data_IF_001749840809
#
_entry.id   IF_001749840809
#
_cell.length_a   1.000
_cell.length_b   1.000
_cell.length_c   1.000
_cell.angle_alpha   90.00
_cell.angle_beta   90.00
_cell.angle_gamma   90.00
#
_symmetry.space_group_name_H-M   'P 1'
#
loop_
_entity.id
_entity.type
_entity.pdbx_description
1 polymer ?
#
# COMPACT_ATOMS: atom_id res chain seq x y z
N UNK A 1 -10.56 -16.89 -16.59
CA UNK A 1 -10.44 -15.47 -16.33
C UNK A 1 -9.19 -15.09 -14.95
N UNK A 2 -8.36 -15.04 -15.02
CA UNK A 2 -7.23 -14.59 -13.67
C UNK A 2 -7.94 -13.39 -13.00
N UNK A 3 -8.03 -13.91 -11.80
CA UNK A 3 -8.39 -12.52 -10.87
C UNK A 3 -7.72 -11.54 -10.68
N UNK A 4 -8.30 -9.92 -10.84
CA UNK A 4 -7.30 -9.26 -10.50
C UNK A 4 -7.43 -8.58 -9.34
N UNK A 5 -5.69 -8.53 -8.44
CA UNK A 5 -5.61 -8.32 -7.80
C UNK A 5 -5.08 -6.89 -7.45
N UNK A 6 -5.95 -5.76 -6.33
CA UNK A 6 -5.28 -4.79 -6.12
C UNK A 6 -5.11 -4.40 -4.80
N UNK A 7 -3.93 -4.11 -4.51
CA UNK A 7 -3.49 -3.75 -2.83
C UNK A 7 -2.99 -1.99 -2.72
N UNK A 8 -3.55 -2.26 -1.80
CA UNK A 8 -3.15 -0.71 -0.71
C UNK A 8 -2.49 -1.19 0.40
N UNK A 9 -0.91 -0.16 -0.82
CA UNK A 9 -0.04 -0.02 0.71
C UNK A 9 -0.14 1.05 1.42
N UNK A 10 0.44 1.51 3.00
CA UNK A 10 0.36 2.54 3.31
C UNK A 10 0.68 2.63 4.61
N UNK A 11 0.00 3.59 5.56
CA UNK A 11 0.20 3.94 7.06
C UNK A 11 -1.44 3.87 7.50
N UNK A 12 -1.55 4.58 8.55
CA UNK A 12 -2.61 4.51 9.45
C UNK A 12 -4.05 5.07 8.38
N UNK A 13 -3.42 5.67 7.52
CA UNK A 13 -4.85 6.83 6.31
C UNK A 13 -5.27 5.50 5.64
N UNK A 14 -4.00 4.48 5.19
CA UNK A 14 -5.03 3.46 4.68
C UNK A 14 -5.48 2.08 5.31
N UNK A 15 -4.52 1.89 6.41
CA UNK A 15 -5.29 1.16 7.68
C UNK A 15 -6.38 1.04 8.26
N UNK A 16 -6.98 2.26 8.86
CA UNK A 16 -7.78 3.25 9.64
C UNK A 16 -9.00 1.64 10.29
N UNK A 17 -8.18 0.87 11.21
CA UNK A 17 -8.81 0.01 12.19
C UNK A 17 -9.32 -0.87 10.87
N UNK A 18 -8.22 -1.43 10.35
CA UNK A 18 -8.70 -2.62 9.79
C UNK A 18 -8.57 -3.89 10.35
N UNK A 19 -9.12 -5.10 10.23
CA UNK A 19 -9.05 -6.47 10.83
C UNK A 19 -7.43 -7.15 10.39
N UNK A 20 -6.10 -6.96 10.95
CA UNK A 20 -4.68 -7.30 10.39
C UNK A 20 -5.11 -8.66 10.27
N UNK A 21 -5.28 -9.49 10.87
CA UNK A 21 -5.65 -10.69 10.26
C UNK A 21 -6.62 -11.37 9.38
N UNK A 22 -6.99 -10.57 8.31
CA UNK A 22 -7.52 -10.57 7.45
C UNK A 22 -7.14 -9.36 6.42
N UNK A 23 -6.55 -9.66 5.31
CA UNK A 23 -5.82 -8.69 4.55
C UNK A 23 -6.74 -7.85 3.44
N UNK A 24 -8.21 -8.96 3.48
CA UNK A 24 -9.16 -8.39 2.61
C UNK A 24 -10.59 -7.59 3.26
N UNK A 25 -9.96 -7.13 4.85
CA UNK A 25 -10.72 -5.90 5.43
C UNK A 25 -10.04 -5.11 4.88
N UNK A 26 -10.75 -4.21 4.38
CA UNK A 26 -10.49 -2.95 4.10
C UNK A 26 -10.84 -1.89 4.95
N UNK A 27 -10.53 -2.03 6.17
CA UNK A 27 -10.99 -0.70 7.72
C UNK A 27 -12.32 -0.10 6.94
N UNK A 28 -11.87 1.02 7.16
CA UNK A 28 -12.81 2.57 7.63
C UNK A 28 -12.60 3.11 7.01
N UNK A 29 -11.50 3.21 5.92
CA UNK A 29 -10.68 4.29 5.29
C UNK A 29 -11.80 4.70 3.30
N UNK A 30 -10.33 5.20 3.06
CA UNK A 30 -10.56 4.89 1.18
C UNK A 30 -10.66 3.87 0.53
N UNK A 31 -9.84 2.50 1.46
CA UNK A 31 -9.67 1.72 0.80
C UNK A 31 -11.24 0.92 0.69
N UNK A 32 -11.70 1.06 1.54
CA UNK A 32 -12.91 0.46 1.73
C UNK A 32 -14.07 1.26 0.64
N UNK A 33 -14.27 2.23 0.89
CA UNK A 33 -14.77 3.45 -0.37
C UNK A 33 -14.51 2.59 -1.88
N UNK A 34 -13.49 3.07 -1.97
CA UNK A 34 -12.67 2.39 -3.54
C UNK A 34 -13.64 0.70 -3.58
N UNK A 35 -12.94 0.02 -2.88
CA UNK A 35 -13.38 -1.41 -3.41
C UNK A 35 -15.28 -1.75 -3.55
N UNK A 36 -15.52 -0.78 -2.56
CA UNK A 36 -17.18 -1.22 -2.37
C UNK A 36 -18.16 -0.42 -4.14
N UNK A 37 -17.39 0.89 -4.03
CA UNK A 37 -17.91 1.69 -5.73
C UNK A 37 -17.37 1.00 -6.40
N UNK A 38 -16.09 0.43 -6.62
CA UNK A 38 -15.96 -0.56 -8.05
C UNK A 38 -16.63 -1.78 -8.09
N UNK A 39 -17.07 -2.22 -6.93
CA UNK A 39 -18.23 -3.47 -6.65
C UNK A 39 -19.13 -3.44 -6.86
N UNK A 40 -19.23 -2.15 -6.65
CA UNK A 40 -21.25 -2.01 -6.97
C UNK A 40 -21.34 -1.64 -8.59
N UNK A 41 -20.34 -0.74 -8.88
CA UNK A 41 -20.21 -0.13 -10.48
C UNK A 41 -19.86 -1.87 -11.12
N UNK A 42 -19.19 -2.16 -11.28
CA UNK A 42 -18.69 -3.40 -11.37
C UNK A 42 -19.03 -5.12 -11.07
N UNK A 43 -20.12 -5.34 -11.18
CA UNK A 43 -20.19 -6.31 -10.43
C UNK A 43 -20.21 -8.02 -11.04
N UNK A 44 -19.73 -7.70 -12.60
CA UNK A 44 -18.83 -8.97 -13.03
C UNK A 44 -17.31 -8.81 -13.40
N UNK A 45 -16.76 -7.92 -13.01
CA UNK A 45 -15.29 -8.09 -12.90
C UNK A 45 -14.95 -9.14 -11.16
N UNK A 46 -14.03 -9.79 -11.56
CA UNK A 46 -13.45 -10.56 -10.60
C UNK A 46 -12.42 -10.72 -10.57
N UNK A 47 -12.33 -9.72 -8.44
CA UNK A 47 -11.47 -8.18 -8.51
C UNK A 47 -11.48 -8.98 -6.74
N UNK A 48 -9.92 -8.94 -6.39
CA UNK A 48 -9.60 -8.96 -4.87
C UNK A 48 -9.13 -7.61 -4.98
N UNK A 49 -9.39 -7.51 -3.30
CA UNK A 49 -8.40 -5.97 -2.91
C UNK A 49 -8.38 -6.49 -1.25
N UNK A 50 -7.41 -6.05 -1.66
CA UNK A 50 -6.05 -6.33 -0.73
C UNK A 50 -5.74 -4.71 0.48
N UNK A 51 -5.79 -4.71 1.39
CA UNK A 51 -5.57 -3.68 2.55
C UNK A 51 -4.55 -4.56 3.51
N UNK A 52 -3.17 -3.72 3.23
CA UNK A 52 -2.09 -4.08 4.36
C UNK A 52 -1.31 -2.75 4.85
N UNK A 53 -2.04 -1.62 4.80
CA UNK A 53 -1.67 -0.38 5.44
C UNK A 53 -1.57 -0.62 7.15
N UNK A 54 -0.48 -0.08 7.74
CA UNK A 54 -0.06 -0.45 9.05
C UNK A 54 0.00 0.94 9.48
N UNK A 55 -0.50 1.12 10.87
CA UNK A 55 -0.56 2.58 11.47
C UNK A 55 0.85 2.65 12.01
N UNK A 56 0.99 4.02 11.87
CA UNK A 56 2.31 4.24 12.13
C UNK A 56 4.12 4.13 11.14
N UNK A 57 3.62 3.51 9.84
CA UNK A 57 4.70 3.14 9.07
C UNK A 57 5.13 4.02 8.75
N UNK A 58 6.47 3.51 8.00
CA UNK A 58 7.26 5.11 7.54
C UNK A 58 7.60 4.25 6.22
N UNK A 59 8.47 4.72 5.03
CA UNK A 59 9.00 4.29 4.19
C UNK A 59 10.30 3.37 4.57
N UNK A 60 10.59 3.20 5.39
CA UNK A 60 11.71 1.93 5.90
C UNK A 60 10.82 1.10 6.63
N UNK A 61 9.81 1.22 7.13
CA UNK A 61 8.99 0.06 7.58
C UNK A 61 8.21 -0.77 6.28
N UNK A 62 7.85 0.26 4.97
CA UNK A 62 7.01 -0.42 3.91
C UNK A 62 8.83 -1.65 3.32
N UNK A 63 9.46 -1.14 3.34
CA UNK A 63 10.35 -1.68 2.97
C UNK A 63 11.07 -3.10 3.35
N UNK A 64 10.78 -2.44 4.95
CA UNK A 64 11.23 -3.95 5.67
C UNK A 64 10.33 -5.30 5.69
N UNK A 65 9.16 -4.78 5.27
CA UNK A 65 7.98 -5.79 4.78
C UNK A 65 7.64 -6.17 3.45
N UNK A 66 8.73 -5.28 2.32
CA UNK A 66 7.88 -5.36 0.89
C UNK A 66 8.13 -6.04 0.04
N UNK A 67 8.52 -7.41 0.74
CA UNK A 67 8.71 -8.60 -0.36
C UNK A 67 6.97 -9.59 0.02
N UNK A 68 7.26 -9.60 1.54
CA UNK A 68 5.93 -10.41 2.02
C UNK A 68 4.55 -9.66 1.99
N UNK A 69 4.48 -8.21 2.12
CA UNK A 69 3.32 -7.38 1.97
C UNK A 69 2.99 -6.52 0.90
N UNK A 70 3.79 -7.02 -0.56
CA UNK A 70 3.43 -6.44 -1.88
C UNK A 70 3.73 -7.30 -2.75
N UNK A 71 5.29 -7.57 -2.80
CA UNK A 71 5.68 -9.02 -4.57
C UNK A 71 5.47 -9.86 -4.13
N UNK A 72 5.10 -10.43 -3.10
CA UNK A 72 4.78 -12.05 -2.79
C UNK A 72 3.44 -12.31 -3.21
N UNK A 73 2.31 -11.08 -3.05
CA UNK A 73 0.78 -11.13 -3.60
C UNK A 73 0.37 -10.82 -5.17
N UNK A 74 1.70 -10.38 -5.71
CA UNK A 74 1.75 -10.47 -7.27
C UNK A 74 0.31 -9.28 -7.51
N UNK A 75 -0.01 -7.96 -6.87
CA UNK A 75 -0.27 -7.33 -7.40
C UNK A 75 -0.45 -6.84 -8.97
N UNK A 76 -2.06 -6.50 -9.54
CA UNK A 76 -1.99 -5.96 -10.93
C UNK A 76 -2.02 -4.50 -10.74
N UNK A 77 -2.59 -4.27 -9.85
CA UNK A 77 -2.51 -2.46 -9.29
C UNK A 77 -2.48 -2.06 -7.89
N UNK A 78 -1.26 -1.72 -8.01
CA UNK A 78 -0.45 -0.90 -6.49
C UNK A 78 -0.92 0.79 -5.86
N UNK A 79 -1.50 0.57 -5.01
CA UNK A 79 -1.89 1.92 -4.25
C UNK A 79 -0.61 1.81 -2.98
N UNK A 80 -0.26 2.77 -2.86
CA UNK A 80 0.55 3.02 -1.74
C UNK A 80 0.69 4.75 -1.56
N UNK A 81 0.33 4.70 -0.52
CA UNK A 81 0.31 6.49 0.42
C UNK A 81 0.97 6.41 1.59
N UNK A 82 2.53 6.69 1.36
CA UNK A 82 3.20 7.10 2.56
C UNK A 82 4.10 8.38 2.22
N UNK A 83 4.46 8.61 3.56
CA UNK A 83 5.22 9.59 3.44
C UNK A 83 4.69 10.66 5.28
N UNK A 84 3.72 10.47 5.58
CA UNK A 84 3.23 11.83 6.57
C UNK A 84 4.11 11.23 8.00
N UNK A 85 4.16 9.82 8.10
CA UNK A 85 5.21 9.61 9.33
C UNK A 85 6.46 10.05 9.40
N UNK A 86 7.18 9.63 8.18
CA UNK A 86 8.39 10.07 8.29
C UNK A 86 8.62 11.68 8.43
N UNK A 87 7.48 12.50 7.99
CA UNK A 87 7.31 14.15 8.27
C UNK A 87 7.10 14.24 9.67
N UNK A 88 6.19 13.66 10.21
CA UNK A 88 6.37 13.25 11.72
C UNK A 88 7.06 13.11 12.81
N UNK A 89 7.53 12.11 12.49
CA UNK A 89 8.94 11.42 13.63
C UNK A 89 10.06 12.23 13.28
N UNK A 90 10.17 13.14 12.07
CA UNK A 90 11.37 14.12 12.30
C UNK A 90 10.65 15.20 13.42
N UNK A 91 9.66 15.55 13.12
CA UNK A 91 9.26 16.81 14.40
C UNK A 91 8.88 16.63 15.42
N UNK A 92 8.22 15.26 15.74
CA UNK A 92 7.51 15.51 17.00
C UNK A 92 8.49 14.05 17.96
N UNK A 93 9.61 13.44 17.06
CA UNK A 93 10.50 12.56 17.89
C UNK A 93 11.69 12.63 17.66
N UNK A 94 12.01 13.80 17.12
CA UNK A 94 13.41 14.29 16.39
C UNK A 94 14.37 12.90 15.95
N UNK A 95 13.44 12.23 14.88
CA UNK A 95 14.14 11.15 14.43
C UNK A 95 14.61 11.89 12.74
N UNK A 96 15.88 11.19 12.61
CA UNK A 96 16.44 11.53 11.11
C UNK A 96 15.78 11.01 10.04
N UNK A 97 15.11 11.81 9.31
CA UNK A 97 14.47 11.96 7.81
C UNK A 97 14.97 12.64 6.91
N UNK A 98 15.53 12.06 6.27
CA UNK A 98 16.34 13.12 4.92
C UNK A 98 15.41 13.17 3.77
N UNK A 99 15.36 13.60 2.97
CA UNK A 99 14.39 13.80 1.93
C UNK A 99 14.84 13.16 0.84
N UNK A 100 16.32 12.76 1.02
CA UNK A 100 17.08 11.59 -0.58
C UNK A 100 17.03 10.44 0.11
N UNK A 101 17.11 10.09 1.52
CA UNK A 101 16.88 8.63 2.37
C UNK A 101 15.16 8.00 1.73
N UNK A 102 14.15 9.44 1.53
CA UNK A 102 13.01 9.06 1.40
C UNK A 102 12.88 8.16 0.47
N UNK A 103 12.92 9.58 -0.86
CA UNK A 103 13.12 9.05 -2.38
C UNK A 103 14.04 8.02 -2.60
N UNK A 104 15.15 7.77 -2.34
CA UNK A 104 15.87 6.60 -2.72
C UNK A 104 15.19 5.45 -2.20
N UNK A 105 14.42 5.18 -0.75
CA UNK A 105 13.80 3.88 -0.49
C UNK A 105 12.34 3.97 -1.63
N UNK A 106 11.62 5.22 -0.99
CA UNK A 106 10.39 4.85 -2.09
C UNK A 106 10.86 4.55 -3.94
N UNK A 107 11.67 4.70 -4.87
CA UNK A 107 11.72 4.46 -5.77
C UNK A 107 12.33 3.35 -5.84
N UNK A 108 13.23 2.72 -5.20
CA UNK A 108 13.40 1.22 -4.92
C UNK A 108 12.35 0.41 -4.80
N UNK A 109 11.30 0.35 -3.76
CA UNK A 109 10.14 -0.16 -3.92
C UNK A 109 9.39 -0.20 -5.13
N UNK A 110 9.15 0.99 -6.13
CA UNK A 110 8.01 1.13 -6.59
C UNK A 110 8.79 0.01 -8.02
N UNK A 111 10.91 0.34 -8.15
CA UNK A 111 11.65 -0.34 -9.05
C UNK A 111 11.02 -1.86 -8.85
N UNK A 112 11.52 -2.48 -8.17
CA UNK A 112 11.13 -4.04 -7.12
C UNK A 112 9.49 -4.21 -7.98
N UNK A 113 8.67 -3.62 -8.00
CA UNK A 113 7.15 -3.63 -8.09
C UNK A 113 7.21 -4.03 -9.40
N UNK A 114 7.64 -3.26 -10.23
CA UNK A 114 7.87 -3.08 -11.98
C UNK A 114 8.44 -4.07 -12.20
N UNK A 115 10.04 -4.77 -11.64
CA UNK A 115 11.05 -5.95 -11.64
C UNK A 115 9.90 -6.87 -11.88
N UNK A 116 9.23 -6.99 -10.52
CA UNK A 116 8.45 -8.15 -10.43
C UNK A 116 7.26 -8.62 -11.28
N UNK A 117 7.12 -7.09 -12.08
CA UNK A 117 5.45 -7.54 -12.75
C UNK A 117 5.60 -6.20 -13.43
N UNK A 118 6.02 -6.04 -14.63
CA UNK A 118 6.53 -4.58 -15.94
C UNK A 118 5.17 -4.75 -16.01
N UNK A 119 3.99 -4.99 -16.23
CA UNK A 119 2.70 -4.55 -16.52
C UNK A 119 1.71 -4.15 -15.50
N UNK A 120 2.68 -4.08 -14.07
CA UNK A 120 1.54 -3.39 -12.77
C UNK A 120 1.36 -1.89 -13.18
N UNK A 121 0.09 -1.36 -12.13
CA UNK A 121 -0.44 0.00 -12.77
C UNK A 121 0.03 0.65 -11.23
N UNK A 122 0.44 1.62 -11.02
CA UNK A 122 1.12 1.95 -9.59
C UNK A 122 0.61 4.12 -9.72
N UNK A 123 0.05 3.60 -8.24
CA UNK A 123 -1.00 4.86 -8.06
C UNK A 123 -0.58 5.35 -6.57
N UNK A 124 0.38 6.53 -6.75
CA UNK A 124 1.07 7.20 -5.64
C UNK A 124 0.86 8.74 -5.35
#
# INVERSE_FOLDING_TARGET
MEKLRVLFQGDSITDMDRDRSNIRNMGNGYPLFVASNFRADNPKFDIDFFDLGISGNRVSDLRDRWQTDCLDLHPDVLSVLIGINDTWRKYDSNLPSEFGEFESIYRSLLEDARRENPDIKIII
#
